data_IF_133271484548
#
_entry.id   IF_133271484548
#
_cell.length_a   1.000
_cell.length_b   1.000
_cell.length_c   1.000
_cell.angle_alpha   90.00
_cell.angle_beta   90.00
_cell.angle_gamma   90.00
#
_symmetry.space_group_name_H-M   'P 1'
#
loop_
_entity.id
_entity.type
_entity.pdbx_description
1 polymer ?
#
# COMPACT_ATOMS: atom_id res chain seq x y z
N UNK A 1 -5.29 -88.63 55.80
CA UNK A 1 -3.98 -87.61 55.36
C UNK A 1 -3.30 -87.60 54.30
N UNK A 2 -3.18 -86.10 53.56
CA UNK A 2 -3.71 -85.56 52.01
C UNK A 2 -2.40 -84.74 51.92
N UNK A 3 -1.24 -84.93 51.03
CA UNK A 3 -0.34 -84.29 51.30
C UNK A 3 -0.93 -82.90 50.58
N UNK A 4 -0.20 -82.00 50.66
CA UNK A 4 -0.59 -80.63 49.26
C UNK A 4 0.33 -80.82 48.39
N UNK A 5 0.09 -81.15 46.99
CA UNK A 5 0.42 -80.68 45.66
C UNK A 5 1.50 -79.59 45.35
N UNK A 6 2.58 -79.16 45.69
CA UNK A 6 3.25 -78.00 45.14
C UNK A 6 3.02 -77.86 43.61
N UNK A 7 2.82 -76.61 43.43
CA UNK A 7 2.33 -76.01 41.77
C UNK A 7 4.01 -75.38 41.29
N UNK A 8 4.09 -76.27 40.11
CA UNK A 8 5.52 -75.46 39.59
C UNK A 8 5.42 -74.02 39.44
N UNK A 9 6.77 -73.55 39.73
CA UNK A 9 6.65 -71.75 39.29
C UNK A 9 7.47 -71.74 38.52
N UNK A 10 6.22 -71.05 37.44
CA UNK A 10 7.06 -70.94 36.10
C UNK A 10 7.59 -69.56 36.23
N UNK A 11 9.29 -69.44 35.98
CA UNK A 11 9.92 -68.91 35.64
C UNK A 11 9.34 -67.69 34.27
N UNK A 12 9.25 -67.07 34.07
CA UNK A 12 9.08 -66.43 33.16
C UNK A 12 10.65 -66.02 32.46
N UNK A 13 10.82 -66.80 31.67
CA UNK A 13 12.14 -66.46 30.89
C UNK A 13 12.13 -64.76 30.06
N UNK A 14 13.04 -64.13 31.07
CA UNK A 14 13.40 -62.70 31.03
C UNK A 14 14.50 -62.67 29.48
N UNK A 15 13.99 -62.03 28.38
CA UNK A 15 14.50 -62.03 27.18
C UNK A 15 15.45 -60.84 27.41
N UNK A 16 16.61 -60.90 27.72
CA UNK A 16 17.53 -59.30 27.58
C UNK A 16 17.54 -58.96 26.13
N UNK A 17 17.29 -57.54 25.66
CA UNK A 17 17.68 -57.46 24.00
C UNK A 17 18.77 -57.52 23.82
N UNK A 18 18.64 -58.25 22.65
CA UNK A 18 19.94 -58.02 22.07
C UNK A 18 20.69 -56.93 21.58
N UNK A 19 22.15 -56.61 21.22
CA UNK A 19 22.91 -55.43 21.14
C UNK A 19 22.20 -54.96 19.87
N UNK A 20 22.02 -55.99 18.69
CA UNK A 20 21.57 -55.74 17.21
C UNK A 20 20.45 -54.76 17.20
N UNK A 21 19.09 -55.53 18.00
CA UNK A 21 18.16 -54.92 18.30
C UNK A 21 18.18 -53.51 18.92
N UNK A 22 18.84 -53.03 19.82
CA UNK A 22 19.22 -51.83 20.03
C UNK A 22 19.70 -50.79 19.18
N UNK A 23 20.88 -51.07 18.61
CA UNK A 23 21.22 -50.60 17.56
C UNK A 23 20.16 -50.24 16.17
N UNK A 24 19.55 -51.04 16.12
CA UNK A 24 18.45 -51.10 14.78
C UNK A 24 17.43 -49.95 15.07
N UNK A 25 16.83 -50.56 16.24
CA UNK A 25 16.08 -49.28 16.84
C UNK A 25 16.27 -47.76 17.47
N UNK A 26 17.46 -47.74 17.25
CA UNK A 26 18.17 -46.05 17.51
C UNK A 26 18.38 -45.97 16.12
N UNK A 27 18.76 -46.75 14.84
CA UNK A 27 18.46 -46.26 13.63
C UNK A 27 17.29 -46.02 13.03
N UNK A 28 16.57 -46.72 13.35
CA UNK A 28 14.64 -46.43 13.31
C UNK A 28 14.72 -45.09 13.82
N UNK A 29 14.76 -45.09 14.94
CA UNK A 29 14.17 -43.88 15.78
C UNK A 29 15.38 -42.65 14.76
N UNK A 30 16.25 -42.23 14.73
CA UNK A 30 17.21 -41.23 14.74
C UNK A 30 16.57 -41.01 12.84
N UNK A 31 16.01 -41.69 11.82
CA UNK A 31 15.39 -41.58 10.44
C UNK A 31 14.21 -40.64 11.09
N UNK A 32 13.48 -41.26 11.67
CA UNK A 32 11.95 -40.66 12.05
C UNK A 32 12.39 -39.46 12.63
N UNK A 33 13.21 -39.14 13.45
CA UNK A 33 13.60 -37.73 14.72
C UNK A 33 14.53 -36.89 13.03
N UNK A 34 15.01 -37.19 12.41
CA UNK A 34 15.39 -36.70 10.84
C UNK A 34 13.97 -36.27 10.33
N UNK A 35 13.45 -37.30 9.88
CA UNK A 35 12.48 -37.03 9.35
C UNK A 35 11.20 -36.07 9.23
N UNK A 36 11.43 -36.22 11.04
CA UNK A 36 10.04 -34.97 11.57
C UNK A 36 10.51 -33.65 11.63
N UNK A 37 11.90 -33.89 12.04
CA UNK A 37 13.04 -32.16 12.15
C UNK A 37 12.54 -31.92 11.11
N UNK A 38 13.06 -32.34 9.40
CA UNK A 38 13.02 -31.95 7.97
C UNK A 38 11.69 -31.45 7.83
N UNK A 39 10.38 -32.21 7.85
CA UNK A 39 9.17 -31.83 7.94
C UNK A 39 8.97 -30.53 8.41
N UNK A 40 9.32 -30.38 10.28
CA UNK A 40 9.24 -28.78 10.75
C UNK A 40 9.68 -27.98 9.66
N UNK A 41 10.56 -28.16 9.42
CA UNK A 41 12.12 -26.82 8.75
C UNK A 41 11.17 -26.31 7.54
N UNK A 42 10.58 -27.14 6.88
CA UNK A 42 9.98 -27.20 5.53
C UNK A 42 8.92 -26.19 6.22
N UNK A 43 7.39 -26.69 6.87
CA UNK A 43 6.35 -26.23 7.00
C UNK A 43 6.88 -24.81 7.98
N UNK A 44 7.58 -24.45 8.48
CA UNK A 44 8.23 -22.69 8.73
C UNK A 44 8.70 -22.23 7.84
N UNK A 45 9.51 -22.72 6.98
CA UNK A 45 9.62 -22.01 5.35
C UNK A 45 8.85 -21.80 4.70
N UNK A 46 8.02 -22.60 4.59
CA UNK A 46 6.45 -22.24 3.60
C UNK A 46 5.65 -21.40 3.87
N UNK A 47 5.19 -21.71 5.23
CA UNK A 47 4.54 -20.31 6.33
C UNK A 47 5.22 -19.18 5.86
N UNK A 48 6.78 -19.28 6.51
CA UNK A 48 6.92 -17.67 6.16
C UNK A 48 7.52 -17.00 4.61
N UNK A 49 7.41 -17.88 3.81
CA UNK A 49 6.73 -17.36 2.36
C UNK A 49 5.84 -16.76 2.13
N UNK A 50 4.88 -17.76 2.48
CA UNK A 50 3.13 -17.53 2.84
C UNK A 50 2.95 -16.12 3.04
N UNK A 51 3.32 -16.01 4.50
CA UNK A 51 3.08 -14.69 5.23
C UNK A 51 3.88 -13.52 4.46
N UNK A 52 4.94 -13.57 3.48
CA UNK A 52 5.62 -12.47 3.02
C UNK A 52 4.51 -11.80 1.90
N UNK A 53 3.80 -12.92 1.40
CA UNK A 53 3.02 -12.69 -0.09
C UNK A 53 1.88 -11.81 0.46
N UNK A 54 1.37 -12.40 1.25
CA UNK A 54 0.34 -11.76 2.21
C UNK A 54 0.30 -10.53 2.28
N UNK A 55 1.55 -10.37 3.09
CA UNK A 55 1.96 -8.55 3.51
C UNK A 55 2.47 -8.13 2.09
N UNK A 56 3.08 -8.45 1.50
CA UNK A 56 3.13 -7.47 -0.07
C UNK A 56 1.50 -7.30 -0.78
N UNK A 57 1.16 -8.58 -0.72
CA UNK A 57 -0.68 -8.09 -1.26
C UNK A 57 -1.24 -7.09 -0.55
N UNK A 58 -1.44 -7.09 1.04
CA UNK A 58 -2.07 -5.98 1.71
C UNK A 58 -1.39 -4.71 1.09
N UNK A 59 -0.08 -4.53 1.55
CA UNK A 59 0.68 -3.67 1.41
C UNK A 59 0.40 -2.94 -0.46
N UNK A 60 -0.34 -3.71 -1.16
CA UNK A 60 -0.61 -3.03 -2.50
C UNK A 60 -1.82 -2.58 -2.13
N UNK A 61 -2.83 -3.43 -2.22
CA UNK A 61 -3.94 -3.33 -1.72
C UNK A 61 -4.45 -1.75 -0.65
N UNK A 62 -3.56 -1.13 0.19
CA UNK A 62 -3.51 -0.47 1.72
C UNK A 62 -2.83 0.59 0.05
N UNK A 63 -2.23 0.90 -0.66
CA UNK A 63 -1.33 1.55 -1.23
C UNK A 63 -2.10 2.12 -2.39
N UNK A 64 -2.91 1.07 -3.40
CA UNK A 64 -4.15 1.83 -4.47
C UNK A 64 -5.66 2.37 -3.65
N UNK A 65 -5.95 1.71 -2.08
CA UNK A 65 -6.69 2.68 -1.33
C UNK A 65 -6.74 3.59 -0.99
N UNK A 66 -5.61 4.02 -0.63
CA UNK A 66 -4.70 5.14 0.24
C UNK A 66 -5.20 6.18 -1.10
N UNK A 67 -4.33 5.81 -2.24
CA UNK A 67 -4.09 6.47 -3.74
C UNK A 67 -5.61 7.10 -4.09
N UNK A 68 -6.49 6.00 -3.98
CA UNK A 68 -7.71 6.19 -4.72
C UNK A 68 -8.27 7.30 -4.10
N UNK A 69 -8.53 7.12 -2.37
CA UNK A 69 -9.14 7.94 -1.37
C UNK A 69 -8.36 9.63 -1.44
N UNK A 70 -7.10 9.74 -1.77
CA UNK A 70 -6.30 10.91 -1.96
C UNK A 70 -6.86 11.62 -3.21
N UNK A 71 -6.94 11.10 -4.27
CA UNK A 71 -7.17 11.45 -5.50
C UNK A 71 -9.01 11.91 -5.66
N UNK A 72 -9.99 11.16 -5.30
CA UNK A 72 -11.11 11.14 -5.14
C UNK A 72 -11.33 12.46 -4.78
N UNK A 73 -11.09 12.73 -3.29
CA UNK A 73 -10.61 14.20 -3.04
C UNK A 73 -10.37 14.85 -3.29
N UNK A 74 -9.68 14.72 -4.15
CA UNK A 74 -8.38 16.08 -4.47
C UNK A 74 -9.71 17.16 -4.94
N UNK A 75 -9.15 18.39 -4.33
CA UNK A 75 -9.78 19.90 -4.60
C UNK A 75 -9.04 20.57 -6.02
N UNK A 76 -9.75 21.94 -6.46
CA UNK A 76 -9.03 22.73 -7.39
C UNK A 76 -8.50 23.85 -6.37
N UNK A 77 -7.68 23.89 -4.95
CA UNK A 77 -7.54 24.79 -4.25
C UNK A 77 -5.71 24.96 -4.48
N UNK A 78 -5.31 25.72 -5.45
CA UNK A 78 -4.08 26.11 -4.66
C UNK A 78 -3.66 26.33 -3.35
N UNK A 79 -1.89 26.16 -2.83
CA UNK A 79 -1.15 25.94 -1.76
C UNK A 79 -0.01 26.77 -1.77
N UNK A 80 0.34 27.28 -0.63
CA UNK A 80 1.59 27.52 -0.41
C UNK A 80 2.51 26.71 -0.14
N UNK A 81 3.71 26.81 -0.53
CA UNK A 81 5.45 25.59 -0.20
C UNK A 81 5.90 26.43 1.17
N UNK A 82 6.28 26.00 1.30
CA UNK A 82 7.43 26.37 2.74
C UNK A 82 8.14 27.98 2.50
N UNK A 83 8.26 27.76 1.70
CA UNK A 83 8.66 29.84 0.91
C UNK A 83 7.49 30.75 0.49
N UNK A 84 6.94 29.85 1.08
CA UNK A 84 5.60 31.03 0.47
C UNK A 84 5.18 31.06 -0.83
N UNK A 85 5.84 30.35 -2.07
CA UNK A 85 5.56 30.47 -3.41
C UNK A 85 4.37 29.61 -3.71
N UNK A 86 3.24 30.14 -3.93
CA UNK A 86 1.99 29.25 -4.85
C UNK A 86 2.54 28.37 -5.52
N UNK A 87 1.56 27.07 -5.07
CA UNK A 87 1.90 26.32 -6.07
C UNK A 87 0.59 25.70 -6.59
N UNK A 88 0.12 25.19 -7.53
CA UNK A 88 -1.09 24.66 -8.53
C UNK A 88 -1.39 23.44 -7.67
N UNK A 89 -2.71 23.23 -7.27
CA UNK A 89 -3.71 22.22 -6.52
C UNK A 89 -3.16 21.20 -6.97
N UNK A 90 -2.67 20.96 -7.90
CA UNK A 90 -2.32 19.62 -8.45
C UNK A 90 -1.18 19.84 -9.24
N UNK A 91 -0.20 18.69 -9.32
CA UNK A 91 0.93 18.21 -9.87
C UNK A 91 1.51 17.15 -9.97
N UNK A 92 1.98 16.78 -11.27
CA UNK A 92 2.55 15.16 -11.36
C UNK A 92 3.24 15.41 -12.18
N UNK A 93 4.62 15.28 -12.15
CA UNK A 93 6.10 15.09 -12.71
C UNK A 93 7.13 14.30 -12.37
N UNK A 94 7.49 13.67 -13.57
CA UNK A 94 8.71 12.91 -12.78
C UNK A 94 8.17 11.68 -11.80
N UNK A 95 7.56 11.31 -11.59
CA UNK A 95 6.45 9.79 -10.80
C UNK A 95 6.61 10.51 -9.30
N UNK A 96 6.48 12.30 -9.17
CA UNK A 96 5.98 12.58 -7.99
C UNK A 96 4.81 13.20 -8.61
N UNK A 97 3.69 12.79 -7.52
CA UNK A 97 2.56 13.98 -7.16
C UNK A 97 2.08 14.29 -6.05
N UNK A 98 1.99 15.42 -6.29
CA UNK A 98 1.80 16.58 -5.74
C UNK A 98 0.30 17.28 -5.54
N UNK A 99 -0.34 16.87 -4.50
CA UNK A 99 -2.10 17.52 -4.05
C UNK A 99 -2.72 17.78 -3.26
N UNK A 100 -3.48 18.65 -3.63
CA UNK A 100 -4.36 19.19 -2.28
C UNK A 100 -5.68 18.36 -2.56
N UNK A 101 -6.33 18.02 -1.36
CA UNK A 101 -7.33 16.96 -0.88
C UNK A 101 -8.28 17.58 -0.23
N UNK A 102 -9.51 17.42 0.17
CA UNK A 102 -10.52 18.09 0.69
C UNK A 102 -10.85 17.00 2.02
N UNK A 103 -11.82 16.55 2.61
CA UNK A 103 -12.56 15.49 3.47
C UNK A 103 -11.54 15.17 4.84
N UNK A 104 -10.36 15.99 4.97
CA UNK A 104 -9.56 15.72 6.32
C UNK A 104 -10.27 15.65 7.84
N UNK A 105 -11.20 14.73 8.41
CA UNK A 105 -11.97 14.91 8.92
C UNK A 105 -11.09 15.70 10.51
N UNK A 106 -11.61 16.51 10.82
CA UNK A 106 -11.18 16.98 12.43
C UNK A 106 -11.99 16.78 13.31
N UNK A 107 -12.01 15.73 14.02
CA UNK A 107 -12.40 14.87 15.15
C UNK A 107 -12.42 15.39 16.48
N UNK A 108 -11.08 15.70 16.26
CA UNK A 108 -10.18 16.75 17.79
C UNK A 108 -10.66 18.32 17.67
N UNK A 109 -12.11 18.50 16.83
CA UNK A 109 -11.84 20.26 16.64
C UNK A 109 -10.34 21.12 17.08
N UNK A 110 -9.80 20.68 15.94
CA UNK A 110 -8.33 21.41 16.12
C UNK A 110 -8.44 22.26 15.17
N UNK A 111 -7.76 23.49 15.95
CA UNK A 111 -7.47 24.85 14.19
C UNK A 111 -6.99 24.52 13.36
N UNK A 112 -7.27 23.57 12.37
CA UNK A 112 -6.71 23.05 11.40
C UNK A 112 -7.98 23.31 10.00
N UNK A 113 -7.61 23.58 8.52
CA UNK A 113 -8.39 23.25 7.53
C UNK A 113 -8.80 22.25 7.07
N UNK A 114 -10.14 22.17 6.93
CA UNK A 114 -10.92 20.36 6.19
C UNK A 114 -9.92 19.96 5.20
N UNK A 115 -8.93 20.63 4.55
CA UNK A 115 -8.09 20.47 3.76
C UNK A 115 -7.07 19.70 4.15
N UNK A 116 -5.61 19.37 2.97
CA UNK A 116 -5.03 18.68 2.95
C UNK A 116 -3.64 18.70 2.00
N UNK A 117 -2.72 19.39 2.10
CA UNK A 117 -1.45 19.12 0.73
C UNK A 117 -0.75 18.06 0.78
N UNK A 118 -0.56 16.97 -0.08
CA UNK A 118 -0.14 15.78 0.16
C UNK A 118 1.14 15.52 -0.88
N UNK A 119 2.02 14.18 -0.90
CA UNK A 119 3.34 14.25 -1.50
C UNK A 119 2.98 12.94 -2.00
N UNK A 120 2.75 12.19 -2.81
CA UNK A 120 3.02 10.75 -3.53
C UNK A 120 4.86 10.90 -3.98
N UNK A 121 5.71 10.22 -3.65
CA UNK A 121 7.30 10.38 -4.57
C UNK A 121 7.56 8.62 -4.18
N UNK A 122 8.95 8.24 -5.07
CA UNK A 122 9.43 7.17 -4.70
C UNK A 122 10.67 7.65 -3.89
N UNK A 123 11.05 7.36 -3.16
CA UNK A 123 12.66 7.55 -2.66
C UNK A 123 13.03 5.81 -2.30
N UNK A 124 14.37 5.73 -2.85
CA UNK A 124 15.37 4.40 -2.81
C UNK A 124 14.09 3.07 -2.91
N UNK A 125 13.54 3.04 -3.83
CA UNK A 125 12.55 2.32 -3.90
C UNK A 125 11.21 1.92 -3.36
N UNK A 126 11.02 2.61 -2.69
CA UNK A 126 9.75 2.73 -1.65
C UNK A 126 9.22 4.11 -1.93
N UNK A 127 7.83 3.73 -2.45
CA UNK A 127 6.93 4.66 -2.36
C UNK A 127 6.17 4.85 -1.39
N UNK A 128 6.60 6.50 -0.96
CA UNK A 128 5.71 7.15 -0.11
C UNK A 128 4.70 8.13 0.02
N UNK A 129 4.11 8.24 0.88
CA UNK A 129 3.14 9.24 1.06
C UNK A 129 3.20 9.97 1.97
N UNK A 130 3.67 11.35 1.95
CA UNK A 130 3.84 12.83 2.70
C UNK A 130 2.60 13.35 2.83
N UNK A 131 2.14 13.43 4.54
CA UNK A 131 1.05 14.65 4.71
C UNK A 131 1.55 16.36 4.77
N UNK A 132 0.96 17.04 4.49
CA UNK A 132 1.42 18.26 5.80
C UNK A 132 0.34 18.30 6.79
N UNK A 133 0.88 19.47 7.82
CA UNK A 133 0.17 19.52 9.07
C UNK A 133 -0.80 20.51 8.80
N UNK A 134 -0.37 21.51 7.97
CA UNK A 134 -1.25 22.84 7.41
C UNK A 134 -1.24 22.92 6.04
N UNK A 135 -2.23 23.31 5.08
CA UNK A 135 -2.52 23.68 3.85
C UNK A 135 -1.00 24.63 3.23
N UNK A 136 -0.83 25.69 3.81
CA UNK A 136 -0.14 26.86 3.63
C UNK A 136 1.28 26.96 4.59
N UNK A 137 2.58 27.37 3.91
CA UNK A 137 3.79 27.48 4.60
C UNK A 137 4.14 26.69 5.64
N UNK A 138 3.86 25.31 5.13
CA UNK A 138 4.34 24.00 6.65
C UNK A 138 5.37 23.14 5.99
N UNK A 139 6.25 22.76 6.73
CA UNK A 139 6.97 22.13 6.77
C UNK A 139 6.56 20.35 6.61
N UNK A 140 6.71 19.13 5.66
CA UNK A 140 6.29 18.20 5.74
C UNK A 140 6.68 17.49 6.90
N UNK A 141 5.24 16.40 7.07
CA UNK A 141 5.23 15.17 8.46
C UNK A 141 6.22 14.58 7.81
N UNK A 142 6.81 12.98 8.62
CA UNK A 142 7.28 12.33 8.52
C UNK A 142 6.90 11.37 6.84
N UNK A 143 7.55 10.69 5.98
CA UNK A 143 6.89 10.56 5.00
C UNK A 143 6.63 8.75 5.27
N UNK A 144 5.82 8.41 4.96
CA UNK A 144 5.02 7.06 5.13
C UNK A 144 5.13 5.85 4.15
N UNK A 145 5.86 5.05 4.58
CA UNK A 145 6.16 3.58 3.42
C UNK A 145 4.74 3.26 3.42
N UNK A 146 4.58 3.09 1.58
CA UNK A 146 3.20 2.68 1.46
C UNK A 146 3.39 1.43 0.76
N UNK A 147 4.40 1.39 -0.41
CA UNK A 147 4.80 0.21 -0.86
C UNK A 147 6.21 0.13 -1.34
N UNK A 148 6.92 -0.53 -0.77
CA UNK A 148 8.60 -1.12 -0.68
C UNK A 148 8.89 -2.03 -2.45
N UNK A 149 10.22 -2.16 -2.40
CA UNK A 149 10.43 -2.68 -3.69
C UNK A 149 10.17 -2.15 -5.02
N UNK A 150 9.72 -1.46 -5.23
CA UNK A 150 8.95 -0.64 -6.47
C UNK A 150 10.66 -0.59 -7.08
N UNK A 151 10.41 -0.51 -8.47
CA UNK A 151 11.64 -0.32 -9.45
C UNK A 151 11.66 0.84 -10.45
N UNK A 152 10.06 0.17 -11.21
CA UNK A 152 9.53 1.89 -11.64
C UNK A 152 8.19 2.19 -11.23
N UNK A 153 7.83 3.66 -11.46
CA UNK A 153 6.22 3.96 -11.58
C UNK A 153 6.53 4.92 -13.04
N UNK A 154 5.15 5.15 -13.48
CA UNK A 154 4.78 5.65 -14.41
C UNK A 154 3.35 6.42 -13.83
N UNK A 155 3.18 7.61 -14.04
CA UNK A 155 1.76 8.67 -13.96
C UNK A 155 1.34 9.19 -15.42
N UNK A 156 0.35 9.10 -15.51
CA UNK A 156 -0.06 9.41 -16.97
C UNK A 156 -1.76 10.39 -16.53
N UNK A 157 -1.53 11.50 -16.36
CA UNK A 157 -2.84 12.09 -16.53
C UNK A 157 -3.93 12.43 -18.08
N UNK A 158 -5.25 12.29 -17.57
CA UNK A 158 -6.43 12.40 -18.34
C UNK A 158 -7.37 13.93 -18.56
N UNK A 159 -7.19 14.37 -19.75
CA UNK A 159 -8.43 15.43 -19.71
C UNK A 159 -8.58 15.53 -20.92
N UNK A 160 -9.69 15.55 -21.41
CA UNK A 160 -10.41 15.87 -22.49
C UNK A 160 -10.42 14.88 -23.56
N UNK A 161 -10.50 13.89 -22.88
CA UNK A 161 -10.03 12.17 -24.00
C UNK A 161 -8.08 12.14 -24.14
N UNK A 162 -7.58 13.19 -24.25
CA UNK A 162 -5.89 13.44 -24.17
C UNK A 162 -5.36 12.26 -23.07
N UNK A 163 -4.62 11.95 -23.07
CA UNK A 163 -3.47 11.42 -22.20
C UNK A 163 -2.25 12.33 -22.36
N UNK A 164 -1.74 12.66 -20.58
CA UNK A 164 -0.54 13.08 -20.55
C UNK A 164 0.76 12.71 -19.60
N UNK A 165 1.85 12.35 -19.94
CA UNK A 165 3.06 11.95 -18.90
C UNK A 165 2.99 13.38 -17.91
N UNK A 166 2.74 14.33 -17.86
CA UNK A 166 3.09 15.84 -16.96
C UNK A 166 1.67 16.24 -16.72
N UNK A 167 1.41 16.86 -15.75
CA UNK A 167 0.06 17.87 -15.14
C UNK A 167 0.86 18.96 -13.96
N UNK A 168 0.80 20.29 -14.88
CA UNK A 168 1.13 21.38 -14.02
C UNK A 168 -0.21 22.22 -13.47
N UNK A 169 -1.15 22.21 -13.92
CA UNK A 169 -2.17 23.13 -13.86
C UNK A 169 -2.20 24.10 -15.06
N UNK A 170 -1.09 24.12 -15.88
CA UNK A 170 -1.37 24.95 -17.12
C UNK A 170 -2.50 24.99 -17.87
N UNK A 171 -2.85 25.89 -18.49
CA UNK A 171 -3.87 26.66 -19.44
C UNK A 171 -5.28 26.58 -18.27
N UNK A 172 -5.30 27.01 -17.35
CA UNK A 172 -5.95 26.98 -16.18
C UNK A 172 -6.84 25.94 -15.60
N UNK A 173 -6.72 24.82 -16.01
CA UNK A 173 -7.42 23.32 -15.54
C UNK A 173 -6.71 23.20 -14.42
N UNK A 174 -7.23 23.16 -12.93
CA UNK A 174 -6.52 22.46 -11.81
C UNK A 174 -6.41 21.10 -11.67
N UNK A 175 -7.25 20.39 -12.23
CA UNK A 175 -6.53 18.71 -11.63
C UNK A 175 -7.68 18.08 -13.20
N UNK A 176 -6.69 17.28 -13.56
CA UNK A 176 -6.97 16.10 -14.36
C UNK A 176 -8.61 15.27 -14.33
N UNK A 177 -9.06 14.67 -15.07
CA UNK A 177 -10.25 14.19 -14.88
C UNK A 177 -9.77 12.80 -13.98
N UNK A 178 -8.68 11.88 -14.65
CA UNK A 178 -8.04 10.46 -14.41
C UNK A 178 -7.06 10.53 -14.20
N UNK A 179 -6.34 9.68 -13.33
CA UNK A 179 -4.73 9.45 -13.22
C UNK A 179 -4.72 8.05 -13.59
N UNK A 180 -3.77 7.50 -14.85
CA UNK A 180 -3.59 6.05 -14.82
C UNK A 180 -2.02 5.91 -13.90
N UNK A 181 -1.76 5.07 -12.90
CA UNK A 181 -0.21 4.46 -12.66
C UNK A 181 -0.20 3.27 -12.86
N UNK A 182 0.83 3.11 -13.56
CA UNK A 182 1.85 1.79 -13.81
C UNK A 182 3.06 1.57 -12.86
N UNK A 183 3.03 0.66 -12.29
CA UNK A 183 3.92 0.27 -11.25
C UNK A 183 4.40 -0.96 -12.07
N UNK A 184 5.79 -1.04 -11.94
CA UNK A 184 6.87 -2.25 -12.01
C UNK A 184 7.73 -2.56 -10.80
N UNK A 185 7.59 -4.05 -10.41
CA UNK A 185 8.23 -4.17 -8.55
C UNK A 185 9.71 -4.55 -9.50
N UNK A 186 10.77 -4.38 -8.79
CA UNK A 186 11.77 -5.49 -8.72
C UNK A 186 11.81 -6.75 -9.14
N UNK A 187 10.96 -7.62 -8.60
CA UNK A 187 10.66 -8.90 -8.92
C UNK A 187 9.65 -9.09 -10.16
N UNK A 188 9.77 -7.83 -11.58
CA UNK A 188 9.17 -7.94 -12.51
C UNK A 188 7.68 -7.90 -12.68
N UNK A 189 6.97 -7.63 -11.36
CA UNK A 189 5.29 -7.74 -11.37
C UNK A 189 4.86 -6.79 -11.62
N UNK A 190 4.16 -6.37 -12.86
CA UNK A 190 3.51 -5.50 -13.35
C UNK A 190 2.19 -4.83 -12.95
N UNK A 191 1.77 -3.68 -12.37
CA UNK A 191 0.20 -3.14 -11.76
C UNK A 191 0.01 -2.27 -13.01
N UNK A 192 -1.19 -2.21 -12.76
CA UNK A 192 -1.79 -0.97 -13.39
C UNK A 192 -2.97 -0.47 -12.98
N UNK A 193 -3.22 0.70 -12.41
CA UNK A 193 -4.38 0.83 -11.93
C UNK A 193 -4.70 2.46 -12.49
N UNK A 194 -5.99 2.59 -12.24
CA UNK A 194 -6.74 4.03 -13.04
C UNK A 194 -8.06 4.43 -12.04
N UNK A 195 -7.68 6.02 -11.54
CA UNK A 195 -8.18 6.71 -10.26
C UNK A 195 -8.82 7.92 -10.91
N UNK A 196 -9.80 7.87 -10.38
CA UNK A 196 -10.77 9.26 -10.83
C UNK A 196 -10.20 10.81 -9.90
N UNK A 197 -10.37 11.45 -10.44
CA UNK A 197 -9.41 12.55 -9.41
C UNK A 197 -10.51 13.42 -9.33
N UNK A 198 -10.61 14.26 -8.41
CA UNK A 198 -11.44 14.80 -7.14
C UNK A 198 -12.94 13.91 -7.65
N UNK A 199 -14.34 14.41 -7.82
CA UNK A 199 -15.65 14.26 -8.20
C UNK A 199 -16.05 14.10 -8.90
N UNK A 200 -15.13 13.67 -10.24
CA UNK A 200 -15.28 13.93 -11.71
C UNK A 200 -16.04 15.48 -11.99
N UNK A 201 -16.72 16.07 -11.02
CA UNK A 201 -16.99 17.29 -11.52
C UNK A 201 -16.52 18.40 -12.12
N UNK A 202 -16.59 18.56 -13.49
CA UNK A 202 -15.70 19.78 -13.84
C UNK A 202 -16.99 20.83 -14.13
N UNK A 203 -16.48 22.01 -13.28
CA UNK A 203 -17.33 23.20 -13.33
C UNK A 203 -18.08 23.50 -14.46
N UNK A 204 -19.12 24.22 -14.87
CA UNK A 204 -19.65 24.32 -16.01
C UNK A 204 -18.64 25.77 -16.56
N UNK A 205 -18.70 26.07 -17.53
CA UNK A 205 -17.51 26.93 -18.05
C UNK A 205 -18.17 28.23 -17.84
N UNK A 206 -17.25 28.91 -16.71
CA UNK A 206 -18.19 30.86 -16.53
C UNK A 206 -18.55 31.24 -18.09
N UNK A 207 -20.00 31.16 -17.83
CA UNK A 207 -20.22 32.21 -19.10
C UNK A 207 -20.17 33.70 -18.71
N UNK A 208 -19.29 34.16 -19.44
CA UNK A 208 -18.98 35.38 -19.21
C UNK A 208 -20.56 36.14 -19.23
N UNK A 209 -20.67 36.95 -18.81
CA UNK A 209 -21.60 37.62 -17.94
C UNK A 209 -22.15 38.69 -19.49
N UNK A 210 -23.37 38.42 -19.89
CA UNK A 210 -23.75 38.57 -21.03
C UNK A 210 -24.79 40.06 -20.91
N UNK A 211 -24.41 40.45 -19.62
CA UNK A 211 -25.20 41.82 -18.97
C UNK A 211 -24.36 43.18 -19.21
N UNK A 212 -23.48 43.51 -19.65
CA UNK A 212 -22.82 44.44 -19.89
C UNK A 212 -23.21 44.94 -21.29
N UNK A 213 -23.72 45.00 -21.94
CA UNK A 213 -24.00 45.70 -23.36
C UNK A 213 -25.12 45.92 -23.46
N UNK A 214 -26.18 46.47 -22.87
CA UNK A 214 -27.28 46.77 -22.98
C UNK A 214 -27.75 48.11 -22.42
N UNK A 215 -26.64 48.84 -21.53
CA UNK A 215 -26.72 49.72 -20.34
C UNK A 215 -26.64 51.38 -21.57
N UNK A 216 -26.06 51.43 -22.82
CA UNK A 216 -25.25 52.06 -23.69
C UNK A 216 -25.96 52.61 -24.60
N UNK A 217 -27.55 52.39 -24.63
CA UNK A 217 -27.58 52.95 -26.08
C UNK A 217 -29.31 53.82 -26.02
N UNK A 218 -29.43 54.38 -24.48
CA UNK A 218 -30.79 54.74 -24.26
C UNK A 218 -29.79 56.03 -24.00
N UNK A 219 -29.66 57.27 -24.97
CA UNK A 219 -29.95 58.62 -24.78
C UNK A 219 -29.19 59.26 -25.75
#
# INVERSE_FOLDING_TARGET
MTLPVASPNRRSAEHGFTLVEVMVSLMIFGMIAAAGVAILSFSIRAQAATTKRLDDGAALVRTISAMSADLGQAIPRAARDESGTLRPAFVGENGTLALVRGGWTNIDAAARPGAQKLVWQIVDGTLQRIGYPQLDGAAPLSATPMLTGVRDLTLRYRYNGAWSDRWDGAGGVPLPQALEMQLTRRDGTFYRAMFLVGTGYAPPPVQPDSDVSQADNAN
#
